data_IF_969942879670
#
_entry.id   IF_969942879670
#
_cell.length_a   1.000
_cell.length_b   1.000
_cell.length_c   1.000
_cell.angle_alpha   90.00
_cell.angle_beta   90.00
_cell.angle_gamma   90.00
#
_symmetry.space_group_name_H-M   'P 1'
#
loop_
_entity.id
_entity.type
_entity.pdbx_description
1 polymer ?
#
# COMPACT_ATOMS: atom_id res chain seq x y z
N UNK A 1 14.65 -28.92 -25.85
CA UNK A 1 14.37 -27.65 -25.69
C UNK A 1 14.72 -27.46 -27.40
N UNK A 2 13.66 -27.53 -27.90
CA UNK A 2 13.60 -27.04 -29.86
C UNK A 2 14.06 -25.22 -29.44
N UNK A 3 14.77 -25.02 -30.61
CA UNK A 3 14.93 -23.42 -30.76
C UNK A 3 14.31 -22.51 -30.96
N UNK A 4 13.00 -23.00 -31.42
CA UNK A 4 11.58 -21.85 -31.42
C UNK A 4 10.61 -22.17 -29.91
N UNK A 5 11.23 -22.65 -29.02
CA UNK A 5 10.96 -22.64 -27.62
C UNK A 5 11.84 -21.58 -27.04
N UNK A 6 13.55 -21.51 -27.38
CA UNK A 6 14.46 -20.79 -26.86
C UNK A 6 14.16 -19.15 -27.41
N UNK A 7 13.95 -19.13 -28.54
CA UNK A 7 13.45 -17.91 -29.28
C UNK A 7 12.28 -17.39 -28.28
N UNK A 8 11.17 -17.93 -28.65
CA UNK A 8 9.90 -17.51 -27.33
C UNK A 8 10.16 -16.67 -26.39
N UNK A 9 11.10 -17.68 -25.29
CA UNK A 9 11.15 -17.33 -24.15
C UNK A 9 12.15 -16.09 -24.12
N UNK A 10 13.28 -16.48 -24.72
CA UNK A 10 13.77 -14.87 -25.20
C UNK A 10 12.93 -13.47 -25.59
N UNK A 11 12.09 -13.03 -26.47
CA UNK A 11 11.39 -12.68 -27.19
C UNK A 11 10.24 -12.19 -25.70
N UNK A 12 9.88 -13.04 -25.08
CA UNK A 12 8.89 -12.61 -24.04
C UNK A 12 9.33 -11.87 -22.73
N UNK A 13 11.01 -12.68 -22.37
CA UNK A 13 11.58 -11.78 -21.54
C UNK A 13 12.29 -10.54 -22.11
N UNK A 14 12.46 -10.25 -23.34
CA UNK A 14 12.78 -8.86 -24.05
C UNK A 14 11.45 -7.80 -23.72
N UNK A 15 10.56 -8.67 -24.00
CA UNK A 15 9.10 -7.53 -23.66
C UNK A 15 8.90 -7.56 -21.63
N UNK A 16 9.17 -8.01 -21.33
CA UNK A 16 8.41 -7.99 -20.26
C UNK A 16 9.57 -6.92 -19.42
N UNK A 17 10.86 -6.87 -19.79
CA UNK A 17 12.19 -5.95 -19.63
C UNK A 17 11.87 -4.76 -20.30
N UNK A 18 11.15 -4.56 -21.54
CA UNK A 18 10.89 -3.07 -21.97
C UNK A 18 9.60 -2.66 -21.23
N UNK A 19 8.84 -3.25 -20.81
CA UNK A 19 7.69 -3.11 -20.30
C UNK A 19 8.04 -2.58 -18.50
N UNK A 20 8.78 -3.32 -18.11
CA UNK A 20 9.46 -2.91 -16.82
C UNK A 20 10.42 -1.95 -16.97
N UNK A 21 11.02 -1.48 -17.86
CA UNK A 21 11.77 0.04 -17.69
C UNK A 21 10.43 1.03 -18.15
N UNK A 22 9.73 0.72 -18.73
CA UNK A 22 8.81 1.97 -18.91
C UNK A 22 7.84 2.11 -17.68
N UNK A 23 7.52 1.14 -17.20
CA UNK A 23 7.28 1.51 -15.78
C UNK A 23 7.76 2.18 -14.46
N UNK A 24 8.94 1.60 -14.55
CA UNK A 24 10.03 2.54 -13.91
C UNK A 24 10.13 3.87 -14.30
N UNK A 25 10.24 4.23 -15.75
CA UNK A 25 10.36 6.04 -16.04
C UNK A 25 9.27 6.27 -15.50
N UNK A 26 8.25 6.16 -15.49
CA UNK A 26 6.67 6.37 -15.62
C UNK A 26 6.43 6.82 -14.16
N UNK A 27 7.16 5.79 -13.12
CA UNK A 27 7.14 5.85 -12.13
C UNK A 27 8.00 6.94 -11.26
N UNK A 28 9.20 7.08 -11.83
CA UNK A 28 10.12 8.09 -11.51
C UNK A 28 9.72 9.81 -11.63
N UNK A 29 8.96 9.41 -12.85
CA UNK A 29 8.82 11.16 -13.37
C UNK A 29 7.21 11.58 -12.45
N UNK A 30 6.47 10.83 -11.99
CA UNK A 30 5.59 10.64 -10.79
C UNK A 30 6.20 11.46 -9.96
N UNK A 31 7.32 10.68 -9.59
CA UNK A 31 7.73 11.19 -7.71
C UNK A 31 8.69 12.54 -8.17
N UNK A 32 9.47 12.24 -8.86
CA UNK A 32 10.15 13.88 -9.71
C UNK A 32 8.74 15.08 -9.78
N UNK A 33 7.72 14.99 -10.17
CA UNK A 33 6.26 15.89 -9.96
C UNK A 33 6.04 15.78 -8.71
N UNK A 34 5.98 15.13 -7.76
CA UNK A 34 5.56 15.39 -6.86
C UNK A 34 6.26 16.12 -5.78
N UNK A 35 7.35 15.21 -5.25
CA UNK A 35 8.53 15.71 -4.55
C UNK A 35 9.32 16.22 -4.57
N UNK A 36 9.78 16.90 -6.48
CA UNK A 36 11.23 17.20 -6.75
C UNK A 36 11.99 16.11 -7.16
N UNK A 37 12.32 16.59 -8.42
CA UNK A 37 13.50 15.60 -9.01
C UNK A 37 15.02 15.83 -7.97
N UNK A 38 15.20 14.13 -7.92
CA UNK A 38 17.05 13.79 -7.58
C UNK A 38 17.87 14.53 -8.49
N UNK A 39 18.96 15.59 -8.65
CA UNK A 39 19.90 15.57 -8.86
C UNK A 39 20.73 14.69 -9.05
N UNK A 40 21.34 13.99 -10.38
CA UNK A 40 22.55 12.96 -10.02
C UNK A 40 23.71 13.09 -9.17
N UNK A 41 23.91 12.14 -8.15
CA UNK A 41 25.07 12.50 -6.58
C UNK A 41 24.47 12.96 -5.90
N UNK A 42 22.70 13.93 -5.77
CA UNK A 42 22.49 14.42 -4.09
C UNK A 42 21.50 13.63 -3.83
N UNK A 43 21.58 12.16 -4.15
CA UNK A 43 20.75 11.46 -3.14
C UNK A 43 20.74 11.57 -1.60
N UNK A 44 22.02 11.83 -1.09
CA UNK A 44 22.04 11.81 0.35
C UNK A 44 21.50 13.40 0.97
N UNK A 45 21.69 14.34 0.23
CA UNK A 45 21.01 15.82 0.26
C UNK A 45 20.57 16.35 0.14
N UNK A 46 19.10 15.46 -1.11
CA UNK A 46 18.23 15.61 -1.49
C UNK A 46 16.93 15.88 -1.07
N UNK A 47 16.01 16.85 -0.49
CA UNK A 47 14.89 17.35 0.40
C UNK A 47 13.41 17.04 -0.32
N UNK A 48 12.44 16.54 -0.28
CA UNK A 48 11.37 16.47 -0.90
C UNK A 48 11.21 18.06 -0.97
N UNK A 49 9.60 18.38 -1.64
CA UNK A 49 9.04 19.53 -1.48
C UNK A 49 8.44 20.06 -0.29
N UNK A 50 9.09 21.53 0.02
CA UNK A 50 8.53 21.44 1.50
C UNK A 50 7.14 21.27 1.97
N UNK A 51 6.79 20.96 3.21
CA UNK A 51 5.60 20.14 3.53
C UNK A 51 4.84 21.61 3.75
N UNK A 52 3.79 22.29 2.92
CA UNK A 52 3.30 23.28 3.12
C UNK A 52 1.65 22.91 3.17
N UNK A 53 0.87 23.37 4.37
CA UNK A 53 -0.63 23.44 4.52
C UNK A 53 -1.19 24.32 4.11
N UNK A 54 -0.54 25.37 3.27
CA UNK A 54 -0.90 26.43 2.78
C UNK A 54 -1.57 27.05 1.26
N UNK A 55 -0.42 26.13 0.99
CA UNK A 55 -0.59 26.02 -0.84
C UNK A 55 -1.37 24.68 -1.48
N UNK A 56 -1.25 25.08 -2.82
CA UNK A 56 -1.67 23.99 -3.96
C UNK A 56 -1.37 22.53 -3.66
N UNK A 57 -0.02 22.70 -3.03
CA UNK A 57 1.17 21.50 -3.17
C UNK A 57 0.87 20.96 -1.78
N UNK A 58 -0.42 20.76 -1.05
CA UNK A 58 -0.40 20.55 0.55
C UNK A 58 -0.16 18.79 0.12
N UNK A 59 0.96 18.52 1.48
CA UNK A 59 1.29 16.91 1.28
C UNK A 59 0.73 16.30 2.66
N UNK A 60 0.09 15.15 1.98
CA UNK A 60 -0.62 14.46 3.37
C UNK A 60 0.33 13.01 3.60
N UNK A 61 0.20 12.75 5.07
CA UNK A 61 0.97 11.76 5.53
C UNK A 61 0.82 10.49 4.79
N UNK A 62 -0.19 10.21 4.21
CA UNK A 62 -0.94 8.91 3.27
C UNK A 62 -0.16 8.71 1.99
N UNK A 63 0.06 10.35 1.37
CA UNK A 63 0.98 10.50 0.11
C UNK A 63 2.04 10.63 0.68
N UNK A 64 2.68 10.72 1.59
CA UNK A 64 4.61 10.37 1.92
C UNK A 64 4.46 9.07 2.14
N UNK A 65 3.59 8.27 2.55
CA UNK A 65 3.72 6.70 2.72
C UNK A 65 3.72 5.87 1.32
N UNK A 66 2.40 6.60 0.45
CA UNK A 66 2.74 5.67 -0.90
C UNK A 66 4.14 6.30 -1.46
N UNK A 67 4.50 7.67 -1.15
CA UNK A 67 6.15 8.09 -1.68
C UNK A 67 6.98 7.54 -1.48
N UNK A 68 7.13 6.83 0.11
CA UNK A 68 8.49 6.17 0.63
C UNK A 68 8.20 4.40 0.06
N UNK A 69 6.76 3.73 0.05
CA UNK A 69 6.46 2.98 -0.66
C UNK A 69 7.12 2.69 -2.19
N UNK A 70 6.66 3.63 -2.97
CA UNK A 70 7.52 4.06 -4.45
C UNK A 70 8.87 3.64 -4.73
N UNK A 71 9.17 4.82 -4.13
CA UNK A 71 10.72 4.75 -3.87
C UNK A 71 11.44 3.59 -3.96
N UNK A 72 10.61 2.87 -2.60
CA UNK A 72 11.06 1.46 -2.66
C UNK A 72 10.74 0.15 -3.66
N UNK A 73 9.91 0.55 -4.33
CA UNK A 73 9.20 -0.49 -5.60
C UNK A 73 10.34 0.66 -6.57
N UNK A 74 10.79 1.42 -7.00
CA UNK A 74 11.94 1.88 -7.67
C UNK A 74 12.97 1.05 -7.09
N UNK A 75 13.14 1.51 -5.95
CA UNK A 75 14.81 0.34 -5.75
C UNK A 75 14.93 -1.19 -5.84
N UNK A 76 13.90 -1.75 -5.96
CA UNK A 76 13.45 -3.28 -6.06
C UNK A 76 13.83 -3.81 -7.57
N UNK A 77 13.13 -2.57 -8.11
CA UNK A 77 13.19 -2.91 -9.92
C UNK A 77 14.20 -2.54 -10.28
N UNK A 78 15.09 -1.73 -9.88
CA UNK A 78 16.22 -1.64 -10.60
C UNK A 78 17.44 -2.00 -9.55
N UNK A 79 16.79 -2.96 -8.58
CA UNK A 79 18.30 -3.91 -7.94
C UNK A 79 18.53 -4.99 -9.37
N UNK A 80 17.08 -5.51 -9.89
CA UNK A 80 17.50 -6.76 -10.89
C UNK A 80 18.03 -6.51 -11.99
N UNK A 81 18.60 -5.05 -12.45
CA UNK A 81 19.18 -4.67 -13.15
C UNK A 81 20.64 -4.30 -12.91
N UNK A 82 21.51 -4.36 -11.86
CA UNK A 82 22.28 -3.33 -11.55
C UNK A 82 22.47 -2.18 -11.83
N UNK A 83 21.94 -1.14 -11.73
CA UNK A 83 21.27 0.45 -11.97
C UNK A 83 22.20 0.98 -11.11
N UNK A 84 23.16 2.24 -11.36
CA UNK A 84 23.73 2.60 -10.93
C UNK A 84 22.95 3.39 -9.85
N UNK A 85 21.38 3.96 -10.06
CA UNK A 85 20.81 4.90 -9.80
C UNK A 85 19.49 4.17 -8.44
N UNK A 86 19.69 2.68 -8.22
CA UNK A 86 19.14 2.41 -7.03
C UNK A 86 19.72 2.78 -5.87
N UNK A 87 20.75 3.45 -5.36
CA UNK A 87 21.16 3.51 -4.31
C UNK A 87 20.22 5.17 -3.67
N UNK A 88 19.98 5.73 -4.62
CA UNK A 88 19.63 7.44 -5.05
C UNK A 88 17.87 6.78 -4.49
N UNK A 89 16.69 6.26 -5.11
CA UNK A 89 15.47 5.75 -4.44
C UNK A 89 15.85 5.50 -2.70
N UNK A 90 16.53 4.31 -2.72
CA UNK A 90 16.48 4.23 -1.16
C UNK A 90 17.19 5.68 0.11
N UNK A 91 17.86 6.27 -0.72
CA UNK A 91 18.06 7.83 0.26
C UNK A 91 16.53 8.98 -0.22
N UNK A 92 15.82 8.81 -0.99
CA UNK A 92 14.75 9.37 -1.36
C UNK A 92 13.74 9.01 -0.42
N UNK A 93 13.72 7.81 0.10
CA UNK A 93 12.81 7.25 0.67
C UNK A 93 12.98 7.66 2.07
N UNK A 94 14.76 7.27 2.84
CA UNK A 94 14.91 7.97 3.69
C UNK A 94 14.93 9.68 4.29
N UNK A 95 15.09 10.68 2.97
CA UNK A 95 14.78 11.93 3.21
C UNK A 95 13.32 12.14 3.10
N UNK A 96 12.43 11.17 2.77
CA UNK A 96 11.12 11.36 2.87
C UNK A 96 10.16 11.10 4.50
N UNK A 97 11.03 10.06 4.84
CA UNK A 97 10.95 9.44 6.21
C UNK A 97 11.27 10.67 7.19
N UNK A 98 12.84 11.40 7.04
CA UNK A 98 13.72 12.13 7.89
C UNK A 98 12.29 13.34 7.91
N UNK A 99 12.18 14.02 6.48
CA UNK A 99 11.33 15.17 6.71
C UNK A 99 10.02 15.08 7.20
N UNK A 100 8.70 14.07 7.26
CA UNK A 100 7.42 13.78 7.95
C UNK A 100 8.20 13.54 9.22
N UNK A 101 9.52 12.94 10.10
CA UNK A 101 9.40 13.02 11.11
C UNK A 101 9.73 14.20 11.90
N UNK A 102 10.67 15.11 11.30
CA UNK A 102 10.63 16.60 11.92
C UNK A 102 9.28 17.34 11.83
N UNK A 103 8.52 17.03 10.89
CA UNK A 103 7.16 17.84 10.83
C UNK A 103 6.51 17.17 11.69
N UNK A 104 6.25 15.80 11.37
CA UNK A 104 5.32 15.24 13.08
C UNK A 104 5.63 15.18 14.23
N UNK A 105 7.22 15.92 14.77
CA UNK A 105 7.64 16.44 15.86
C UNK A 105 7.64 17.98 15.81
N UNK A 106 6.48 18.85 14.96
CA UNK A 106 6.36 19.95 15.12
C UNK A 106 4.87 20.45 15.23
N UNK A 107 4.41 19.86 14.46
CA UNK A 107 2.58 19.78 13.92
C UNK A 107 2.03 18.54 14.49
N UNK A 108 1.47 18.82 15.59
CA UNK A 108 0.23 17.83 15.32
C UNK A 108 -0.44 17.65 14.42
N UNK A 109 -0.91 16.28 13.54
CA UNK A 109 -1.89 15.72 12.55
C UNK A 109 -2.97 15.61 12.47
N UNK A 110 -4.03 16.07 11.56
CA UNK A 110 -4.70 15.17 11.67
C UNK A 110 -5.19 13.58 11.00
N UNK A 111 -4.79 12.74 11.10
CA UNK A 111 -4.73 11.28 10.40
C UNK A 111 -6.10 10.45 11.11
N UNK A 112 -6.21 9.92 9.95
CA UNK A 112 -7.19 8.92 9.83
C UNK A 112 -6.48 7.46 10.17
N UNK A 113 -7.19 6.61 10.60
CA UNK A 113 -6.32 5.41 10.57
C UNK A 113 -5.95 4.42 9.88
N UNK A 114 -6.22 4.27 8.78
CA UNK A 114 -5.62 4.28 7.01
C UNK A 114 -4.06 4.89 6.73
N UNK A 115 -3.85 6.32 7.28
CA UNK A 115 -2.99 7.14 6.52
C UNK A 115 -2.11 6.35 7.67
N UNK A 116 -2.57 6.34 8.95
CA UNK A 116 -1.37 5.87 10.05
C UNK A 116 -0.72 4.25 10.00
N UNK A 117 -2.20 3.67 9.28
CA UNK A 117 -1.30 2.19 9.14
C UNK A 117 -0.41 2.38 7.83
N UNK A 118 -1.08 2.77 6.72
CA UNK A 118 0.39 3.26 5.49
C UNK A 118 1.31 3.26 5.60
N UNK A 119 1.53 4.39 6.78
CA UNK A 119 2.74 4.87 7.10
C UNK A 119 3.68 4.05 7.99
N UNK A 120 2.91 3.25 8.79
CA UNK A 120 3.61 2.01 9.78
C UNK A 120 4.24 1.20 8.87
N UNK A 121 3.61 0.65 8.14
CA UNK A 121 3.68 -0.20 6.78
C UNK A 121 5.06 0.21 5.80
N UNK A 122 5.05 1.82 5.21
CA UNK A 122 6.02 2.20 5.09
C UNK A 122 7.48 2.14 5.57
N UNK A 123 7.28 2.15 6.85
CA UNK A 123 8.62 1.97 8.09
C UNK A 123 8.98 0.74 8.08
N UNK A 124 8.12 -0.24 8.28
CA UNK A 124 8.69 -1.32 8.22
C UNK A 124 9.39 -2.05 6.74
N UNK A 125 8.49 -1.50 5.94
CA UNK A 125 9.28 -1.85 4.67
C UNK A 125 11.03 -0.74 4.20
N UNK A 126 10.65 0.34 4.78
CA UNK A 126 12.46 0.70 4.92
C UNK A 126 13.18 -0.20 5.70
N UNK A 127 12.71 -0.96 6.82
CA UNK A 127 13.53 -1.55 7.59
C UNK A 127 14.09 -2.78 6.83
N UNK A 128 12.93 -3.72 5.66
CA UNK A 128 13.57 -4.05 5.54
C UNK A 128 14.44 -3.91 4.11
N UNK A 129 14.07 -3.19 3.29
CA UNK A 129 15.04 -2.53 2.22
C UNK A 129 16.50 -1.89 2.94
N UNK A 130 16.38 -1.02 3.81
CA UNK A 130 17.43 -0.67 4.41
C UNK A 130 18.12 -2.00 5.60
N UNK A 131 17.81 -2.71 6.22
CA UNK A 131 18.28 -3.51 7.04
C UNK A 131 18.58 -2.40 8.24
N UNK A 132 17.65 -1.70 8.63
CA UNK A 132 17.73 -0.79 9.92
C UNK A 132 16.78 -0.64 10.79
N UNK A 133 16.92 -1.71 11.95
CA UNK A 133 15.60 -1.89 12.77
C UNK A 133 15.27 -0.20 13.43
N UNK A 134 15.89 0.53 13.38
CA UNK A 134 15.42 1.96 13.86
C UNK A 134 13.71 2.15 12.67
N UNK A 135 13.64 1.73 11.97
CA UNK A 135 12.26 2.59 11.07
C UNK A 135 11.08 1.39 11.73
N UNK A 136 11.43 0.04 12.24
CA UNK A 136 10.36 -0.89 12.88
C UNK A 136 10.27 -0.66 14.17
N UNK A 137 11.20 0.02 14.95
CA UNK A 137 11.14 0.45 15.75
C UNK A 137 10.01 2.03 16.12
N UNK A 138 10.51 2.60 15.38
CA UNK A 138 9.09 4.15 15.53
C UNK A 138 7.94 3.46 14.90
N UNK A 139 7.64 2.20 14.09
CA UNK A 139 6.68 2.39 13.63
C UNK A 139 5.82 1.37 14.87
N UNK A 140 6.59 0.63 15.55
CA UNK A 140 6.17 -0.41 16.90
C UNK A 140 5.42 1.21 17.61
N UNK A 141 6.77 2.47 18.35
CA UNK A 141 6.57 3.12 19.43
C UNK A 141 5.43 3.99 18.68
N UNK A 142 4.53 3.71 17.51
CA UNK A 142 3.18 4.58 16.78
C UNK A 142 2.26 3.86 17.50
N UNK A 143 2.06 2.65 17.16
CA UNK A 143 1.73 1.53 17.57
C UNK A 143 0.93 1.45 18.72
N UNK A 144 1.92 1.15 19.71
CA UNK A 144 1.75 1.09 20.94
C UNK A 144 0.91 2.72 21.70
N UNK A 145 1.71 3.67 21.39
CA UNK A 145 0.99 5.34 21.46
C UNK A 145 -0.27 5.49 20.82
N UNK A 146 -0.67 4.64 19.71
CA UNK A 146 -2.04 5.34 18.97
C UNK A 146 -2.93 4.34 19.09
N UNK A 147 -2.94 2.76 19.35
CA UNK A 147 -3.83 2.23 19.43
C UNK A 147 -4.83 2.16 20.32
N UNK A 148 -4.69 3.20 21.24
CA UNK A 148 -5.76 3.11 22.64
C UNK A 148 -6.88 3.97 22.43
N UNK A 149 -6.27 5.06 21.36
CA UNK A 149 -6.55 5.81 20.87
C UNK A 149 -8.15 5.55 20.08
N UNK A 150 -7.99 4.51 19.24
CA UNK A 150 -8.78 4.15 18.03
C UNK A 150 -9.90 3.39 18.54
N UNK A 151 -9.54 2.76 19.82
CA UNK A 151 -9.99 1.83 19.86
C UNK A 151 -11.62 2.12 20.65
N UNK A 152 -12.75 1.65 20.35
CA UNK A 152 -14.28 2.18 21.37
C UNK A 152 -14.06 0.70 22.31
N UNK A 153 -13.97 0.76 23.37
CA UNK A 153 -14.37 0.42 24.61
C UNK A 153 -15.73 -0.03 25.64
N UNK A 154 -16.28 -1.02 25.74
CA UNK A 154 -17.32 -1.45 26.03
C UNK A 154 -16.99 -1.15 27.78
N UNK A 155 -17.85 0.17 28.28
CA UNK A 155 -18.57 0.94 29.22
C UNK A 155 -18.07 -1.15 30.70
N UNK A 156 -18.73 -1.48 30.56
CA UNK A 156 -19.67 -2.67 31.20
C UNK A 156 -18.72 -3.74 31.51
N UNK A 157 -17.36 -3.84 30.96
CA UNK A 157 -16.35 -4.64 30.79
C UNK A 157 -15.15 -4.38 30.18
N UNK A 158 -15.17 -3.06 29.67
CA UNK A 158 -14.00 -2.96 29.15
C UNK A 158 -13.29 -3.15 27.78
N UNK A 159 -13.86 -4.14 27.12
CA UNK A 159 -13.29 -4.92 25.68
C UNK A 159 -13.28 -4.49 24.43
N UNK A 160 -12.51 -4.38 23.69
CA UNK A 160 -12.59 -3.44 22.33
C UNK A 160 -13.95 -3.92 21.89
N UNK A 161 -14.54 -3.18 21.28
CA UNK A 161 -15.63 -3.34 20.64
C UNK A 161 -15.80 -3.23 19.58
N UNK A 162 -15.09 -1.86 18.74
CA UNK A 162 -15.11 -1.13 17.63
C UNK A 162 -13.46 -0.54 17.83
N UNK A 163 -12.78 0.04 16.53
CA UNK A 163 -12.30 0.92 15.62
C UNK A 163 -12.96 1.87 15.20
N UNK A 164 -12.26 3.06 15.54
CA UNK A 164 -12.22 4.49 15.18
C UNK A 164 -11.93 4.46 13.95
N UNK A 165 -12.44 5.13 12.70
CA UNK A 165 -11.84 5.41 11.26
C UNK A 165 -11.71 6.85 11.37
N UNK A 166 -11.43 7.36 11.96
CA UNK A 166 -10.88 8.94 12.11
C UNK A 166 -10.96 9.66 13.51
N UNK A 167 -9.46 9.98 14.22
CA UNK A 167 -9.13 10.83 15.37
C UNK A 167 -8.87 11.97 14.86
N UNK A 168 -9.44 13.61 15.94
CA UNK A 168 -9.19 14.36 15.89
C UNK A 168 -7.54 14.37 15.99
N UNK A 169 -7.00 15.44 15.56
CA UNK A 169 -5.22 15.70 15.56
C UNK A 169 -4.74 15.88 17.00
N UNK A 170 -5.18 15.60 18.12
CA UNK A 170 -5.14 16.14 19.61
C UNK A 170 -5.50 14.27 19.82
N UNK A 171 -6.45 13.26 19.02
CA UNK A 171 -6.36 11.92 19.59
C UNK A 171 -7.07 12.29 20.82
N UNK A 172 -8.50 13.12 21.20
CA UNK A 172 -8.76 13.10 22.14
C UNK A 172 -10.21 13.00 21.76
N UNK A 173 -11.12 12.71 20.60
CA UNK A 173 -12.26 12.56 19.66
C UNK A 173 -12.30 12.46 18.37
N UNK A 174 -12.88 11.47 18.48
CA UNK A 174 -13.35 10.96 17.11
C UNK A 174 -14.09 11.83 16.56
N UNK A 175 -13.35 12.18 14.67
CA UNK A 175 -14.30 13.09 13.96
C UNK A 175 -15.25 11.83 12.87
N UNK A 176 -15.31 11.17 13.12
CA UNK A 176 -15.67 9.99 12.50
C UNK A 176 -15.90 8.77 12.73
N UNK A 177 -16.60 8.49 13.34
CA UNK A 177 -17.26 7.33 14.54
C UNK A 177 -17.80 6.10 13.88
N UNK A 178 -17.45 6.07 12.73
CA UNK A 178 -17.87 4.77 11.94
C UNK A 178 -16.64 4.26 11.66
N UNK A 179 -16.59 2.54 11.85
CA UNK A 179 -15.40 1.51 11.51
C UNK A 179 -15.43 1.50 9.80
N UNK A 180 -14.63 1.77 9.28
CA UNK A 180 -14.13 1.03 8.10
C UNK A 180 -13.84 -0.18 8.19
N UNK A 181 -14.30 -0.79 6.61
CA UNK A 181 -14.67 -2.35 6.52
C UNK A 181 -13.29 -3.58 7.10
N UNK A 182 -12.49 -2.60 6.44
CA UNK A 182 -10.86 -3.53 6.73
C UNK A 182 -9.86 -3.24 7.88
N UNK A 183 -10.51 -2.03 8.31
CA UNK A 183 -9.81 -1.30 9.41
C UNK A 183 -8.84 -2.58 10.71
N UNK A 184 -9.90 -3.11 11.20
CA UNK A 184 -9.53 -4.55 11.93
C UNK A 184 -8.58 -5.50 11.18
N UNK A 185 -8.65 -5.63 9.64
CA UNK A 185 -7.61 -6.56 9.62
C UNK A 185 -6.65 -5.74 8.62
N UNK A 186 -6.26 -4.50 8.29
CA UNK A 186 -5.67 -3.68 8.21
C UNK A 186 -4.48 -3.67 9.15
N UNK A 187 -5.21 -3.33 10.42
CA UNK A 187 -3.95 -2.88 11.81
C UNK A 187 -3.47 -3.99 12.16
N UNK A 188 -4.69 -5.36 12.28
CA UNK A 188 -3.55 -6.46 12.42
C UNK A 188 -3.04 -7.48 11.30
N UNK A 189 -2.90 -7.18 9.85
CA UNK A 189 -1.75 -7.40 9.25
C UNK A 189 -0.50 -6.85 9.48
N UNK A 190 -0.59 -5.43 9.84
CA UNK A 190 0.27 -4.22 10.17
C UNK A 190 1.21 -4.78 11.10
N UNK A 191 0.26 -4.97 12.47
CA UNK A 191 1.15 -5.22 13.27
C UNK A 191 1.77 -6.52 14.12
N UNK A 192 1.49 -7.25 12.72
CA UNK A 192 2.02 -8.73 12.82
C UNK A 192 3.13 -8.49 11.85
N UNK A 193 3.32 -7.81 10.49
CA UNK A 193 4.32 -7.63 9.99
C UNK A 193 5.66 -6.71 11.24
N UNK A 194 5.01 -5.60 12.15
CA UNK A 194 6.16 -4.64 12.78
C UNK A 194 6.52 -6.30 13.94
N UNK A 195 5.75 -6.64 14.47
CA UNK A 195 6.42 -7.81 15.62
C UNK A 195 6.87 -8.81 14.49
N UNK A 196 6.90 -9.30 13.00
CA UNK A 196 7.94 -10.37 13.02
C UNK A 196 9.18 -9.78 12.66
N UNK A 197 9.37 -8.14 12.39
CA UNK A 197 10.26 -7.71 12.14
C UNK A 197 11.30 -6.52 13.22
N UNK A 198 10.86 -7.46 14.40
CA UNK A 198 10.94 -6.94 15.96
C UNK A 198 11.88 -7.67 16.81
N UNK A 199 13.33 -8.20 16.12
CA UNK A 199 14.33 -9.16 16.76
C UNK A 199 14.49 -8.43 17.81
N UNK A 200 14.75 -8.71 18.88
CA UNK A 200 15.23 -9.03 20.40
C UNK A 200 14.45 -8.21 21.26
N UNK A 201 12.98 -7.91 20.95
CA UNK A 201 11.92 -7.48 21.56
C UNK A 201 10.89 -8.35 22.10
N UNK A 202 10.76 -9.04 23.45
CA UNK A 202 9.62 -9.59 23.61
C UNK A 202 8.33 -9.40 23.16
N UNK A 203 7.75 -9.99 22.16
CA UNK A 203 6.72 -9.75 22.21
C UNK A 203 5.81 -8.41 21.54
N UNK A 204 6.32 -7.67 20.99
CA UNK A 204 5.71 -6.34 21.30
C UNK A 204 4.44 -6.12 20.65
N UNK A 205 3.13 -5.22 21.14
CA UNK A 205 1.94 -5.34 20.35
C UNK A 205 1.13 -6.75 20.81
N UNK A 206 1.70 -6.78 21.70
CA UNK A 206 0.84 -8.49 21.59
C UNK A 206 -0.60 -8.12 22.62
N UNK A 207 -0.97 -7.36 23.27
CA UNK A 207 -2.22 -7.11 23.72
C UNK A 207 -2.92 -6.52 22.55
N UNK A 208 -2.36 -5.80 21.77
CA UNK A 208 -3.26 -5.13 20.61
C UNK A 208 -3.93 -5.91 19.32
N UNK A 209 -2.72 -6.62 19.28
CA UNK A 209 -3.13 -7.58 18.18
C UNK A 209 -3.98 -8.68 18.49
N UNK A 210 -3.74 -9.40 19.81
CA UNK A 210 -5.53 -9.79 20.88
C UNK A 210 -6.57 -9.31 20.45
N UNK A 211 -6.62 -7.88 20.95
CA UNK A 211 -7.79 -7.12 20.47
C UNK A 211 -8.61 -6.91 18.86
N UNK A 212 -7.26 -7.23 18.63
CA UNK A 212 -7.72 -6.71 16.82
C UNK A 212 -7.96 -8.46 16.37
N UNK A 213 -7.58 -9.51 16.67
CA UNK A 213 -7.95 -10.58 16.38
C UNK A 213 -9.28 -10.72 16.56
N UNK A 214 -9.56 -10.25 17.77
CA UNK A 214 -11.13 -10.15 18.39
C UNK A 214 -12.06 -9.38 17.04
N UNK A 215 -11.50 -8.28 17.16
CA UNK A 215 -12.52 -7.48 16.11
C UNK A 215 -12.64 -8.14 14.88
N UNK A 216 -11.62 -8.42 14.27
CA UNK A 216 -11.69 -9.29 12.84
C UNK A 216 -11.98 -10.07 12.93
N UNK A 217 -12.47 -11.21 14.02
CA UNK A 217 -13.30 -12.26 13.74
C UNK A 217 -14.88 -11.62 13.75
N UNK A 218 -15.42 -10.65 14.19
CA UNK A 218 -16.53 -10.44 14.21
C UNK A 218 -16.83 -9.70 12.94
N UNK A 219 -15.79 -8.53 12.46
CA UNK A 219 -16.39 -8.41 11.07
C UNK A 219 -16.45 -9.18 10.20
N UNK A 220 -15.88 -10.66 10.18
CA UNK A 220 -15.28 -11.26 9.04
C UNK A 220 -16.76 -11.40 8.53
N UNK A 221 -17.48 -12.15 9.78
CA UNK A 221 -19.16 -12.58 9.48
C UNK A 221 -19.70 -11.90 8.44
N UNK A 222 -19.73 -10.42 8.51
CA UNK A 222 -20.79 -9.69 7.82
C UNK A 222 -19.91 -8.69 6.39
N UNK A 223 -18.44 -9.36 6.20
CA UNK A 223 -17.46 -8.49 5.02
C UNK A 223 -18.38 -9.04 3.63
N UNK A 224 -18.55 -7.38 3.42
CA UNK A 224 -19.29 -7.11 2.18
C UNK A 224 -18.41 -6.36 1.66
N UNK A 225 -18.13 -5.89 0.21
CA UNK A 225 -17.81 -4.12 -0.16
C UNK A 225 -18.37 -4.28 -1.46
N UNK A 226 -18.71 -2.83 -2.48
CA UNK A 226 -19.01 -2.86 -3.00
C UNK A 226 -18.59 -1.68 -3.05
N UNK A 227 -17.32 -1.45 -2.74
CA UNK A 227 -16.05 -0.24 -3.56
C UNK A 227 -14.87 -1.10 -4.03
N UNK A 228 -13.99 0.22 -5.05
CA UNK A 228 -13.09 -0.57 -5.78
C UNK A 228 -11.86 -0.45 -4.86
N UNK A 229 -11.89 0.75 -4.15
CA UNK A 229 -10.75 0.54 -3.13
C UNK A 229 -10.51 -0.37 -1.69
N UNK A 230 -11.82 -0.56 -1.13
CA UNK A 230 -12.33 -1.50 -0.45
C UNK A 230 -11.51 -2.91 -0.77
N UNK A 231 -12.14 -3.19 -1.72
CA UNK A 231 -11.94 -4.87 -2.50
C UNK A 231 -10.37 -4.76 -3.01
N UNK A 232 -9.87 -3.45 -3.18
CA UNK A 232 -8.31 -3.84 -3.60
C UNK A 232 -7.27 -4.18 -2.33
N UNK A 233 -7.84 -3.38 -1.00
CA UNK A 233 -7.25 -3.54 -0.12
C UNK A 233 -7.23 -5.20 0.56
N UNK A 234 -8.64 -5.35 0.57
CA UNK A 234 -9.06 -6.71 0.48
C UNK A 234 -7.86 -8.01 0.12
N UNK A 235 -7.94 -7.70 -1.68
CA UNK A 235 -6.74 -8.94 -2.15
C UNK A 235 -5.22 -8.05 -1.28
N UNK A 236 -5.07 -7.18 -1.50
CA UNK A 236 -3.63 -6.73 -0.96
C UNK A 236 -3.20 -7.46 0.71
N UNK A 237 -4.60 -7.29 1.76
CA UNK A 237 -4.44 -7.65 2.73
C UNK A 237 -4.00 -9.40 2.95
N UNK A 238 -5.07 -9.87 1.95
CA UNK A 238 -5.31 -11.18 1.68
C UNK A 238 -3.63 -11.86 1.28
N UNK A 239 -2.66 -11.21 0.74
CA UNK A 239 -1.74 -11.61 0.58
C UNK A 239 -0.91 -11.43 1.72
N UNK A 240 -0.42 -10.72 2.47
CA UNK A 240 0.46 -10.35 3.97
C UNK A 240 -0.13 -11.18 4.95
N UNK A 241 -1.43 -11.93 4.68
CA UNK A 241 -2.07 -12.21 6.17
C UNK A 241 -1.89 -13.97 5.60
N UNK A 242 -1.99 -14.31 3.90
CA UNK A 242 -1.35 -15.35 4.14
C UNK A 242 0.11 -16.07 4.07
N UNK A 243 0.94 -14.73 4.32
CA UNK A 243 2.21 -15.02 4.59
C UNK A 243 2.56 -14.96 6.12
N UNK A 244 1.70 -14.49 7.05
CA UNK A 244 2.27 -14.23 8.49
C UNK A 244 1.39 -14.72 9.19
N UNK A 245 -0.26 -16.01 8.94
CA UNK A 245 -0.92 -16.50 9.25
C UNK A 245 -0.55 -17.98 8.80
N UNK A 246 -0.36 -19.07 10.00
CA UNK A 246 -0.72 -20.43 10.02
C UNK A 246 -2.10 -20.47 9.57
N UNK A 247 -2.56 -21.09 9.02
CA UNK A 247 -3.50 -21.43 8.48
C UNK A 247 -5.15 -20.64 8.82
N UNK A 248 -5.28 -19.84 7.82
CA UNK A 248 -5.73 -18.45 7.79
C UNK A 248 -7.42 -18.20 6.62
N UNK A 249 -8.62 -19.06 7.22
CA UNK A 249 -9.32 -19.12 6.40
C UNK A 249 -9.74 -17.79 5.88
N UNK A 250 -10.18 -16.61 6.48
CA UNK A 250 -10.26 -15.27 6.18
C UNK A 250 -9.30 -14.66 5.32
N UNK A 251 -8.47 -15.12 4.87
CA UNK A 251 -7.41 -14.63 3.58
C UNK A 251 -8.54 -15.07 2.13
N UNK A 252 -9.37 -16.10 2.57
CA UNK A 252 -9.58 -16.59 1.10
C UNK A 252 -11.08 -16.72 1.12
N UNK A 253 -11.50 -16.01 2.43
CA UNK A 253 -12.89 -15.02 2.07
C UNK A 253 -12.63 -13.30 1.66
N UNK A 254 -11.49 -12.96 2.19
CA UNK A 254 -11.24 -11.60 1.61
C UNK A 254 -11.11 -12.01 0.26
N UNK A 255 -10.24 -12.59 -0.40
CA UNK A 255 -10.01 -12.58 -1.48
C UNK A 255 -11.09 -12.96 -2.24
N UNK A 256 -12.20 -13.83 -2.67
CA UNK A 256 -13.69 -14.28 -2.62
C UNK A 256 -13.99 -13.28 -3.09
N UNK A 257 -14.48 -12.34 -1.90
CA UNK A 257 -15.54 -11.35 -1.66
C UNK A 257 -15.02 -10.06 -2.33
N UNK A 258 -13.62 -10.13 -2.28
CA UNK A 258 -13.08 -8.69 -3.23
C UNK A 258 -13.11 -9.27 -4.86
N UNK A 259 -12.79 -10.23 -5.28
CA UNK A 259 -12.75 -10.56 -6.63
C UNK A 259 -14.49 -10.62 -7.13
N UNK A 260 -15.31 -11.07 -6.24
CA UNK A 260 -16.92 -11.17 -6.57
C UNK A 260 -17.12 -9.94 -6.76
N UNK A 261 -16.58 -9.09 -5.73
CA UNK A 261 -17.21 -7.52 -5.59
C UNK A 261 -16.43 -6.97 -7.00
N UNK A 262 -15.52 -6.69 -7.29
CA UNK A 262 -15.01 -6.02 -8.24
C UNK A 262 -15.58 -6.31 -9.75
N UNK A 263 -15.90 -8.11 -10.24
CA UNK A 263 -16.07 -8.64 -10.96
C UNK A 263 -17.83 -7.50 -11.42
N UNK A 264 -18.56 -7.79 -10.49
CA UNK A 264 -19.93 -7.35 -10.40
C UNK A 264 -19.61 -5.36 -10.62
N UNK A 265 -18.80 -4.71 -9.77
CA UNK A 265 -18.34 -3.41 -10.49
C UNK A 265 -17.89 -3.17 -11.81
N UNK A 266 -17.21 -4.05 -12.41
CA UNK A 266 -16.42 -3.74 -13.57
C UNK A 266 -17.87 -4.11 -14.59
N UNK A 267 -18.89 -5.25 -14.30
CA UNK A 267 -20.00 -5.45 -15.16
C UNK A 267 -20.63 -4.63 -15.23
N UNK A 268 -21.26 -3.16 -13.51
CA UNK A 268 -22.30 -2.56 -13.83
C UNK A 268 -21.66 -1.37 -14.37
N UNK A 269 -20.73 -1.57 -15.34
CA UNK A 269 -20.01 0.17 -16.42
C UNK A 269 -20.01 1.01 -14.95
N UNK A 270 -19.84 1.10 -14.05
CA UNK A 270 -18.92 2.01 -12.88
C UNK A 270 -17.67 2.74 -13.90
N UNK A 271 -17.42 1.97 -14.23
CA UNK A 271 -15.47 1.93 -14.29
C UNK A 271 -16.01 2.98 -15.97
N UNK A 272 -17.14 3.07 -16.61
CA UNK A 272 -17.43 3.60 -17.73
C UNK A 272 -18.23 4.89 -17.87
N UNK A 273 -18.15 5.34 -16.57
CA UNK A 273 -18.76 6.74 -16.22
C UNK A 273 -18.07 7.86 -16.99
N UNK A 274 -18.54 9.21 -16.69
CA UNK A 274 -17.69 10.41 -16.73
C UNK A 274 -16.55 10.56 -16.06
N UNK A 275 -15.08 11.01 -16.55
CA UNK A 275 -14.03 11.49 -15.51
C UNK A 275 -14.12 12.03 -13.49
N UNK A 276 -15.25 13.38 -14.35
CA UNK A 276 -16.31 13.61 -12.99
C UNK A 276 -16.86 12.72 -11.91
N UNK A 277 -17.08 11.83 -12.27
CA UNK A 277 -17.80 10.79 -11.39
C UNK A 277 -17.17 9.33 -10.94
N UNK A 278 -15.88 9.33 -11.18
CA UNK A 278 -14.82 8.36 -11.27
C UNK A 278 -14.24 8.49 -9.95
N UNK A 279 -13.31 7.78 -9.12
CA UNK A 279 -12.16 8.70 -8.65
C UNK A 279 -10.87 7.85 -8.69
N UNK A 280 -9.91 8.31 -9.43
CA UNK A 280 -8.41 7.56 -9.76
C UNK A 280 -8.16 6.81 -8.48
N UNK A 281 -8.19 7.67 -7.28
CA UNK A 281 -7.34 6.39 -6.36
C UNK A 281 -8.37 5.59 -6.02
N UNK A 282 -9.43 5.07 -6.33
CA UNK A 282 -10.26 4.10 -5.71
C UNK A 282 -10.15 2.94 -6.78
N UNK A 283 -9.92 3.54 -8.20
CA UNK A 283 -9.90 3.02 -9.52
C UNK A 283 -8.11 2.08 -9.10
N UNK A 284 -7.38 2.65 -8.50
CA UNK A 284 -5.95 2.49 -8.51
C UNK A 284 -6.06 1.77 -7.10
N UNK A 285 -6.13 1.83 -6.56
CA UNK A 285 -6.69 0.58 -5.05
C UNK A 285 -6.68 -0.95 -5.92
N UNK A 286 -7.56 -0.70 -6.71
CA UNK A 286 -8.40 -1.88 -7.25
C UNK A 286 -7.10 -2.65 -7.56
N UNK A 287 -6.89 -1.43 -8.72
CA UNK A 287 -5.70 -2.12 -9.51
C UNK A 287 -4.34 -2.81 -8.71
N UNK A 288 -4.09 -2.35 -8.11
CA UNK A 288 -3.05 -2.28 -7.05
C UNK A 288 -3.41 -4.30 -6.44
N UNK A 289 -4.53 -3.99 -5.78
CA UNK A 289 -4.76 -5.28 -5.12
C UNK A 289 -5.08 -6.48 -6.17
N UNK A 290 -5.31 -6.07 -7.30
CA UNK A 290 -5.67 -7.00 -8.49
C UNK A 290 -4.32 -7.32 -8.97
N UNK A 291 -3.00 -6.58 -9.02
CA UNK A 291 -1.42 -6.75 -9.55
C UNK A 291 -1.08 -8.15 -8.40
N UNK A 292 -1.30 -7.20 -7.50
CA UNK A 292 -0.18 -8.41 -6.33
C UNK A 292 -1.05 -9.63 -5.72
N UNK A 293 -2.58 -9.59 -5.90
CA UNK A 293 -3.31 -10.60 -5.57
C UNK A 293 -3.71 -11.45 -6.51
N UNK A 294 -3.85 -11.45 -7.93
CA UNK A 294 -3.58 -11.88 -9.11
C UNK A 294 -2.66 -12.04 -10.07
N UNK A 295 -2.43 -10.82 -10.47
CA UNK A 295 -1.35 -11.18 -11.91
C UNK A 295 -0.09 -11.25 -11.35
N UNK A 296 0.61 -10.91 -10.59
CA UNK A 296 1.54 -11.19 -9.96
C UNK A 296 1.96 -11.91 -8.61
N UNK A 297 0.90 -12.62 -8.68
CA UNK A 297 0.93 -13.95 -7.39
C UNK A 297 1.26 -15.10 -8.20
N UNK A 298 2.46 -16.28 -7.33
CA UNK A 298 3.30 -16.82 -7.93
C UNK A 298 1.81 -17.98 -8.18
N UNK A 299 0.90 -18.39 -7.64
CA UNK A 299 -0.71 -19.22 -8.04
C UNK A 299 -1.31 -18.41 -8.79
N UNK A 300 -1.40 -17.34 -9.46
CA UNK A 300 -2.13 -17.09 -10.08
C UNK A 300 -3.65 -16.19 -9.20
N UNK A 301 -3.21 -16.22 -7.76
CA UNK A 301 -4.65 -15.82 -6.92
C UNK A 301 -5.29 -17.06 -7.02
N UNK A 302 -5.05 -18.04 -7.47
CA UNK A 302 -5.92 -19.24 -7.01
C UNK A 302 -6.99 -19.43 -8.24
N UNK A 303 -7.09 -18.35 -9.13
CA UNK A 303 -8.27 -18.15 -10.36
C UNK A 303 -7.26 -19.18 -11.37
N UNK A 304 -8.23 -19.74 -12.49
CA UNK A 304 -7.73 -20.04 -13.61
C UNK A 304 -7.33 -18.91 -14.68
N UNK A 305 -6.51 -19.40 -15.38
CA UNK A 305 -5.08 -18.85 -16.19
C UNK A 305 -6.30 -17.58 -17.64
N UNK A 306 -7.94 -18.10 -17.58
CA UNK A 306 -8.62 -16.96 -18.81
C UNK A 306 -9.03 -16.19 -18.07
N UNK A 307 -9.28 -16.52 -16.36
CA UNK A 307 -9.72 -14.94 -15.69
C UNK A 307 -9.12 -13.93 -15.02
N UNK A 308 -7.53 -14.91 -14.96
CA UNK A 308 -6.64 -14.01 -15.04
C UNK A 308 -6.37 -13.19 -16.44
N UNK A 309 -6.17 -13.51 -17.44
CA UNK A 309 -6.04 -12.49 -18.60
C UNK A 309 -7.24 -11.74 -18.86
N UNK A 310 -8.30 -12.08 -18.26
CA UNK A 310 -9.84 -11.75 -18.12
C UNK A 310 -9.01 -9.76 -17.60
N UNK A 311 -8.48 -9.81 -16.05
CA UNK A 311 -8.21 -9.14 -15.38
C UNK A 311 -7.11 -8.78 -15.82
N UNK A 312 -6.23 -9.08 -16.76
CA UNK A 312 -4.92 -8.28 -17.23
C UNK A 312 -5.66 -7.24 -17.86
N UNK A 313 -6.46 -7.69 -19.10
CA UNK A 313 -7.47 -6.67 -19.67
C UNK A 313 -7.73 -5.93 -19.00
N UNK A 314 -8.31 -5.71 -18.00
CA UNK A 314 -9.54 -4.97 -17.71
C UNK A 314 -8.40 -3.56 -16.72
N UNK A 315 -6.88 -4.61 -16.00
CA UNK A 315 -6.43 -3.83 -15.40
C UNK A 315 -5.49 -2.77 -16.24
N UNK A 316 -5.44 -3.04 -17.72
CA UNK A 316 -4.50 -2.18 -18.57
C UNK A 316 -5.47 -1.49 -19.53
N UNK A 317 -6.87 -1.59 -19.26
CA UNK A 317 -7.68 -0.49 -20.04
C UNK A 317 -7.85 1.12 -18.47
N UNK A 318 -7.85 0.55 -17.54
CA UNK A 318 -7.91 1.48 -16.23
C UNK A 318 -6.79 2.23 -16.04
N UNK A 319 -4.95 1.92 -16.14
CA UNK A 319 -4.23 2.14 -16.76
C UNK A 319 -3.65 2.95 -17.38
N UNK A 320 -4.42 2.86 -18.81
CA UNK A 320 -4.56 3.60 -19.42
C UNK A 320 -5.48 5.11 -20.16
N UNK A 321 -6.43 5.07 -19.09
CA UNK A 321 -7.58 5.47 -19.55
C UNK A 321 -6.94 6.65 -18.22
N UNK A 322 -6.29 6.49 -17.16
CA UNK A 322 -6.04 7.14 -16.33
C UNK A 322 -4.48 7.87 -16.20
N UNK A 323 -3.74 7.15 -17.51
CA UNK A 323 -2.37 7.68 -17.27
C UNK A 323 -2.81 9.47 -18.00
N UNK A 324 -3.66 9.43 -18.81
CA UNK A 324 -4.07 10.70 -19.58
C UNK A 324 -4.51 11.85 -18.88
N UNK A 325 -5.09 11.04 -17.28
CA UNK A 325 -5.94 12.10 -16.63
C UNK A 325 -5.50 12.49 -15.08
N UNK A 326 -4.22 11.43 -14.97
CA UNK A 326 -3.21 11.49 -13.35
C UNK A 326 -3.61 12.85 -12.71
N UNK A 327 -3.17 13.66 -12.75
CA UNK A 327 -3.46 15.38 -12.61
C UNK A 327 -4.66 15.75 -12.68
N UNK A 328 -6.05 15.37 -13.46
CA UNK A 328 -7.18 16.24 -13.85
C UNK A 328 -7.55 16.64 -12.49
N UNK A 329 -6.93 15.71 -10.92
CA UNK A 329 -7.97 16.04 -10.13
C UNK A 329 -6.98 16.55 -8.94
N UNK A 330 -6.04 15.90 -8.14
CA UNK A 330 -5.27 16.68 -7.44
C UNK A 330 -3.67 16.11 -8.24
N UNK A 331 -2.74 16.66 -6.95
CA UNK A 331 -1.25 16.79 -7.66
C UNK A 331 -0.57 15.74 -6.65
N UNK A 332 -0.92 14.96 -5.72
CA UNK A 332 -0.24 14.02 -5.57
C UNK A 332 -0.83 12.54 -5.03
N UNK A 333 -1.91 12.47 -4.49
CA UNK A 333 -3.03 11.60 -4.16
C UNK A 333 -2.97 10.35 -5.21
N UNK A 334 -3.55 10.75 -6.00
CA UNK A 334 -3.79 10.51 -7.55
C UNK A 334 -2.52 9.73 -8.25
N UNK A 335 -2.04 10.22 -8.39
CA UNK A 335 -0.29 10.08 -9.16
C UNK A 335 0.15 9.03 -7.99
N UNK A 336 0.22 8.79 -6.88
CA UNK A 336 1.18 8.10 -6.09
C UNK A 336 0.22 6.42 -6.26
N UNK A 337 -0.74 6.81 -5.77
CA UNK A 337 -1.77 5.56 -5.89
C UNK A 337 -1.73 4.80 -7.23
N UNK A 338 -1.43 5.54 -8.87
CA UNK A 338 -1.40 5.00 -9.90
C UNK A 338 0.53 4.63 -10.34
N UNK A 339 1.09 5.46 -9.59
CA UNK A 339 2.68 4.79 -9.52
C UNK A 339 2.57 3.65 -8.93
N UNK A 340 1.41 2.92 -7.44
CA UNK A 340 1.91 2.22 -6.61
C UNK A 340 0.94 1.16 -7.48
N UNK A 341 0.63 1.33 -8.43
CA UNK A 341 -0.54 0.42 -9.13
C UNK A 341 -0.19 -0.31 -10.67
N UNK A 342 1.21 0.79 -10.79
CA UNK A 342 1.72 0.69 -12.10
C UNK A 342 2.93 -0.21 -11.38
N UNK A 343 3.61 -0.18 -10.44
CA UNK A 343 5.14 -0.68 -10.09
C UNK A 343 4.54 -1.34 -8.71
N UNK A 344 3.73 -2.19 -8.48
CA UNK A 344 3.68 -2.63 -6.97
C UNK A 344 4.84 -2.97 -6.05
N UNK A 345 5.92 -3.85 -6.82
CA UNK A 345 7.10 -4.07 -5.68
C UNK A 345 7.09 -4.65 -4.37
N UNK A 346 7.18 -3.14 -3.71
CA UNK A 346 6.93 -3.34 -2.16
C UNK A 346 5.90 -3.51 -1.41
N UNK A 347 4.51 -3.62 -1.96
CA UNK A 347 3.52 -3.94 -1.57
C UNK A 347 3.22 -5.33 -1.98
N UNK A 348 4.00 -5.83 -2.43
CA UNK A 348 4.05 -7.65 -3.08
C UNK A 348 5.11 -8.12 -1.87
N UNK A 349 4.42 -9.20 -1.47
CA UNK A 349 5.21 -10.19 -0.29
C UNK A 349 6.06 -10.83 -1.46
N UNK A 350 5.51 -11.37 -2.73
CA UNK A 350 6.16 -11.84 -3.78
C UNK A 350 7.28 -11.48 -4.37
N UNK A 351 7.32 -10.01 -4.68
CA UNK A 351 8.32 -9.36 -5.20
C UNK A 351 9.83 -8.76 -4.18
N UNK A 352 9.73 -8.67 -3.02
CA UNK A 352 11.17 -8.45 -2.43
C UNK A 352 11.95 -9.48 -2.17
N UNK A 353 13.47 -9.37 -2.56
CA UNK A 353 14.45 -9.93 -2.25
C UNK A 353 13.83 -11.04 -0.86
N UNK A 354 13.60 -12.26 -0.81
CA UNK A 354 13.27 -12.97 0.03
C UNK A 354 14.78 -12.93 1.09
N UNK A 355 14.97 -12.50 2.60
CA UNK A 355 15.67 -11.96 3.13
C UNK A 355 16.49 -13.88 3.66
#
# INVERSE_FOLDING_TARGET
MSALAIAGEQAQESTMAADLSTAVQRVKTILDRVYSPCAPGSGANWKPHAFDQSSANRRYLWSDAFGVCNCLSLYYATSANQEPQKQTYLAQADALIADVHDQLGRFRFRFGDHARLSWMFALNRMNVARQDPRYNRWAVQLAETAHGRFVVRDERDGRAVQLVWKMAVDLQHAEVDSEGNLDPMEALVIYRLLQRHSEGQEKPLQTEIAELERLMQRKLATLVTNDELDAGEALWLAQWAAELFDEAPWTLRLHHVALASLDAIFQRCRVRGPPNQRLLFREMGAVLGLQVGVLLHPQGGGIGGTEQERWRQRVAVLLRYWEELLYARDADISPLMYAAALLPGVWSPWQQPHT
#
